data_IF_307950306488
#
_entry.id   IF_307950306488
#
_cell.length_a   1.000
_cell.length_b   1.000
_cell.length_c   1.000
_cell.angle_alpha   90.00
_cell.angle_beta   90.00
_cell.angle_gamma   90.00
#
_symmetry.space_group_name_H-M   'P 1'
#
loop_
_entity.id
_entity.type
_entity.pdbx_description
1 polymer ?
#
# COMPACT_ATOMS: atom_id res chain seq x y z
N UNK A 1 31.81 37.09 -21.80
CA UNK A 1 32.82 35.85 -21.57
C UNK A 1 31.34 35.36 -20.80
N UNK A 2 30.31 35.23 -21.76
CA UNK A 2 30.57 33.48 -22.34
C UNK A 2 31.62 32.16 -21.79
N UNK A 3 31.29 31.32 -21.69
CA UNK A 3 31.69 29.95 -21.03
C UNK A 3 31.86 29.69 -19.74
N UNK A 4 30.57 28.92 -19.66
CA UNK A 4 31.67 27.49 -18.13
C UNK A 4 29.71 26.63 -18.19
N UNK A 5 29.41 26.28 -18.84
CA UNK A 5 28.19 25.13 -18.93
C UNK A 5 28.26 23.72 -19.28
N UNK A 6 29.11 23.39 -19.32
CA UNK A 6 29.39 21.53 -19.28
C UNK A 6 30.06 20.38 -18.49
N UNK A 7 29.08 19.86 -17.77
CA UNK A 7 29.34 18.77 -17.79
C UNK A 7 28.47 18.06 -16.69
N UNK A 8 27.11 17.21 -16.78
CA UNK A 8 26.77 16.39 -16.53
C UNK A 8 26.90 15.28 -16.91
N UNK A 9 27.20 13.96 -15.75
CA UNK A 9 27.25 12.58 -16.43
C UNK A 9 25.86 12.11 -17.05
N UNK A 10 26.13 11.18 -18.14
CA UNK A 10 25.19 10.33 -19.01
C UNK A 10 24.63 9.51 -18.56
N UNK A 11 23.49 10.10 -17.03
CA UNK A 11 23.63 8.37 -16.56
C UNK A 11 21.83 8.10 -17.20
N UNK A 12 21.16 9.13 -17.77
CA UNK A 12 19.50 8.68 -18.13
C UNK A 12 19.14 9.09 -19.38
N UNK A 13 19.71 7.71 -20.84
CA UNK A 13 19.35 7.51 -21.79
C UNK A 13 18.99 6.01 -21.55
N UNK A 14 17.34 5.69 -21.26
CA UNK A 14 16.97 4.58 -22.24
C UNK A 14 17.06 4.45 -23.46
N UNK A 15 17.49 3.23 -24.00
CA UNK A 15 17.12 2.36 -25.57
C UNK A 15 16.13 2.77 -25.94
N UNK A 16 15.39 3.56 -26.97
CA UNK A 16 14.53 3.42 -28.03
C UNK A 16 14.06 1.66 -28.22
N UNK A 17 13.20 1.00 -28.60
CA UNK A 17 12.90 -0.70 -29.24
C UNK A 17 13.36 0.01 -30.74
N UNK A 18 13.56 -0.28 -31.42
CA UNK A 18 13.99 0.00 -33.20
C UNK A 18 13.96 -1.64 -33.65
N UNK A 19 13.35 -2.14 -34.73
CA UNK A 19 13.63 -2.71 -35.73
C UNK A 19 12.30 -3.65 -36.21
N UNK A 20 11.24 -3.04 -37.02
CA UNK A 20 10.53 -3.67 -37.44
C UNK A 20 10.57 -3.46 -38.98
N UNK A 21 10.96 -4.57 -39.66
CA UNK A 21 11.22 -4.16 -41.61
C UNK A 21 9.38 -5.10 -41.79
N UNK A 22 9.52 -5.10 -43.48
CA UNK A 22 8.77 -4.40 -44.18
C UNK A 22 7.88 -5.49 -45.00
N UNK A 23 6.41 -5.07 -45.33
CA UNK A 23 5.45 -5.58 -45.72
C UNK A 23 6.00 -6.67 -47.38
N UNK A 24 5.97 -7.92 -47.93
CA UNK A 24 5.71 -8.51 -47.99
C UNK A 24 5.16 -9.48 -48.56
N UNK A 25 4.22 -9.37 -50.01
CA UNK A 25 3.27 -10.24 -50.58
C UNK A 25 2.01 -11.11 -50.32
N UNK A 26 1.25 -10.39 -51.17
CA UNK A 26 -0.49 -10.75 -51.13
C UNK A 26 -0.15 -12.17 -51.53
N UNK A 27 -0.28 -12.96 -51.61
CA UNK A 27 -0.58 -14.72 -52.15
C UNK A 27 -0.42 -15.98 -51.01
N UNK A 28 -1.79 -16.90 -51.66
CA UNK A 28 -1.06 -17.95 -51.09
C UNK A 28 -1.75 -18.62 -49.11
N UNK A 29 -3.28 -17.91 -48.77
CA UNK A 29 -3.89 -18.86 -47.92
C UNK A 29 -5.22 -19.03 -48.08
N UNK A 30 -5.54 -18.52 -49.53
CA UNK A 30 -7.18 -18.95 -50.30
C UNK A 30 -7.60 -20.52 -50.56
N UNK A 31 -6.53 -21.20 -50.86
CA UNK A 31 -6.44 -22.44 -51.77
C UNK A 31 -6.48 -23.47 -50.70
N UNK A 32 -6.39 -23.73 -49.59
CA UNK A 32 -6.65 -24.88 -48.21
C UNK A 32 -8.43 -25.01 -48.07
N UNK A 33 -8.90 -24.35 -48.57
CA UNK A 33 -10.21 -24.11 -47.61
C UNK A 33 -11.04 -24.89 -48.43
N UNK A 34 -11.24 -25.59 -49.47
CA UNK A 34 -12.31 -25.92 -50.88
C UNK A 34 -12.14 -26.85 -51.56
N UNK A 35 -11.55 -28.31 -50.30
CA UNK A 35 -11.96 -29.42 -50.67
C UNK A 35 -11.81 -30.71 -49.29
N UNK A 36 -12.66 -29.95 -48.51
CA UNK A 36 -13.43 -31.01 -47.82
C UNK A 36 -15.01 -31.23 -47.17
N UNK A 37 -15.81 -30.74 -48.34
CA UNK A 37 -17.50 -30.77 -48.33
C UNK A 37 -17.57 -32.26 -49.17
N UNK A 38 -17.88 -32.91 -49.30
CA UNK A 38 -18.62 -34.33 -50.15
C UNK A 38 -17.71 -35.40 -49.48
N UNK A 39 -18.38 -35.87 -48.91
CA UNK A 39 -18.23 -37.49 -48.41
C UNK A 39 -18.85 -37.95 -47.04
N UNK A 40 -19.27 -37.02 -46.42
CA UNK A 40 -19.81 -37.60 -44.97
C UNK A 40 -21.62 -37.43 -45.10
N UNK A 41 -22.34 -37.89 -46.24
CA UNK A 41 -23.97 -37.35 -45.67
C UNK A 41 -24.31 -39.16 -46.46
N UNK A 42 -24.31 -40.18 -45.90
CA UNK A 42 -24.92 -41.58 -46.09
C UNK A 42 -24.53 -42.66 -45.31
N UNK A 43 -25.08 -42.67 -43.62
CA UNK A 43 -25.49 -43.31 -43.06
C UNK A 43 -25.93 -43.21 -41.70
N UNK A 44 -27.29 -43.95 -41.21
CA UNK A 44 -27.47 -43.44 -40.11
C UNK A 44 -28.27 -42.62 -39.58
N UNK A 45 -30.04 -42.58 -40.37
CA UNK A 45 -31.00 -42.12 -39.35
C UNK A 45 -31.67 -43.21 -38.75
N UNK A 46 -31.16 -42.90 -37.40
CA UNK A 46 -31.66 -43.58 -35.94
C UNK A 46 -32.20 -42.87 -35.03
N UNK A 47 -33.82 -42.33 -35.25
CA UNK A 47 -34.39 -42.32 -33.84
C UNK A 47 -33.94 -41.87 -32.31
N UNK A 48 -34.77 -40.86 -31.39
CA UNK A 48 -34.61 -40.47 -30.35
C UNK A 48 -33.81 -39.53 -29.98
N UNK A 49 -34.26 -38.37 -28.63
CA UNK A 49 -35.03 -37.62 -28.93
C UNK A 49 -34.58 -36.34 -28.65
N UNK A 50 -35.74 -35.01 -29.27
CA UNK A 50 -36.18 -33.64 -28.61
C UNK A 50 -35.09 -33.04 -27.07
N UNK A 51 -33.97 -33.63 -27.22
CA UNK A 51 -33.19 -32.04 -25.85
C UNK A 51 -34.08 -30.63 -26.27
N UNK A 52 -34.71 -30.63 -25.75
CA UNK A 52 -35.28 -29.42 -25.28
C UNK A 52 -34.23 -28.74 -24.55
N UNK A 53 -33.00 -28.07 -24.62
CA UNK A 53 -32.63 -27.12 -23.53
C UNK A 53 -33.52 -26.49 -22.89
N UNK A 54 -33.78 -26.80 -21.80
CA UNK A 54 -34.24 -26.06 -20.90
C UNK A 54 -33.08 -24.96 -20.58
N UNK A 55 -33.33 -24.14 -21.05
CA UNK A 55 -32.89 -22.69 -20.87
C UNK A 55 -33.52 -22.84 -18.80
N UNK A 56 -32.88 -23.11 -18.12
CA UNK A 56 -32.92 -22.89 -16.53
C UNK A 56 -31.70 -20.82 -16.99
N UNK A 57 -33.21 -20.49 -16.92
CA UNK A 57 -32.78 -18.66 -16.86
C UNK A 57 -32.43 -18.77 -15.19
N UNK A 58 -31.28 -18.74 -14.82
CA UNK A 58 -31.14 -18.38 -13.15
C UNK A 58 -31.74 -17.24 -13.27
N UNK A 59 -33.07 -17.57 -12.17
CA UNK A 59 -33.83 -16.38 -11.33
C UNK A 59 -32.83 -15.95 -10.53
N UNK A 60 -32.22 -15.11 -11.13
CA UNK A 60 -31.19 -14.24 -10.16
C UNK A 60 -32.16 -13.49 -9.41
N UNK A 61 -32.30 -14.39 -8.10
CA UNK A 61 -33.35 -14.40 -6.55
C UNK A 61 -32.66 -12.81 -5.76
N UNK A 62 -33.06 -11.55 -6.43
CA UNK A 62 -32.51 -10.54 -6.10
C UNK A 62 -32.91 -10.73 -4.37
N UNK A 63 -34.04 -11.35 -3.89
CA UNK A 63 -33.78 -11.19 -3.00
C UNK A 63 -32.91 -12.35 -2.06
N UNK A 64 -32.48 -13.33 -2.43
CA UNK A 64 -30.96 -14.10 -2.26
C UNK A 64 -29.57 -13.45 -2.22
N UNK A 65 -29.61 -12.22 -3.07
CA UNK A 65 -28.29 -11.51 -3.31
C UNK A 65 -28.75 -10.50 -2.21
N UNK A 66 -30.02 -9.78 -1.56
CA UNK A 66 -29.82 -8.65 -1.00
C UNK A 66 -29.64 -9.21 0.95
N UNK A 67 -30.34 -10.51 0.80
CA UNK A 67 -30.00 -11.44 1.64
C UNK A 67 -28.76 -10.99 2.41
N UNK A 68 -27.64 -11.62 1.09
CA UNK A 68 -26.37 -12.04 1.17
C UNK A 68 -25.12 -10.63 1.32
N UNK A 69 -26.18 -9.30 0.94
CA UNK A 69 -25.86 -8.09 0.71
C UNK A 69 -25.78 -7.65 2.87
N UNK A 70 -26.70 -7.81 3.54
CA UNK A 70 -27.36 -7.58 4.83
C UNK A 70 -26.93 -8.64 5.38
N UNK A 71 -26.22 -9.80 5.30
CA UNK A 71 -25.65 -10.41 5.98
C UNK A 71 -24.26 -10.79 6.37
N UNK A 72 -23.58 -9.33 5.57
CA UNK A 72 -21.97 -9.58 6.18
C UNK A 72 -21.87 -8.19 7.45
N UNK A 73 -21.92 -9.14 8.58
CA UNK A 73 -21.57 -8.41 9.16
C UNK A 73 -20.06 -7.50 9.04
N UNK A 74 -20.23 -6.15 9.34
CA UNK A 74 -19.16 -5.47 9.07
C UNK A 74 -17.68 -5.99 9.90
N UNK A 75 -17.05 -6.62 8.65
CA UNK A 75 -15.65 -7.05 9.29
C UNK A 75 -14.69 -5.76 10.03
N UNK A 76 -14.52 -6.03 11.25
CA UNK A 76 -14.07 -5.13 11.95
C UNK A 76 -12.15 -5.48 12.02
N UNK A 77 -11.07 -4.99 12.11
CA UNK A 77 -9.65 -5.09 12.03
C UNK A 77 -9.58 -5.88 13.56
N UNK A 78 -8.96 -6.97 13.66
CA UNK A 78 -8.22 -7.55 14.27
C UNK A 78 -7.09 -7.11 15.09
N UNK A 79 -6.99 -6.45 16.48
CA UNK A 79 -5.69 -6.45 16.75
C UNK A 79 -4.96 -7.13 17.47
N UNK A 80 -5.46 -8.66 17.67
CA UNK A 80 -5.01 -9.19 18.16
C UNK A 80 -4.29 -9.84 19.97
N UNK A 81 -5.42 -8.40 20.23
CA UNK A 81 -5.34 -8.23 21.86
C UNK A 81 -4.12 -7.16 21.95
N UNK A 82 -3.79 -6.53 21.13
CA UNK A 82 -2.66 -5.33 21.09
C UNK A 82 -3.31 -3.96 21.53
N UNK A 83 -2.92 -3.37 22.19
CA UNK A 83 -3.31 -1.73 22.74
C UNK A 83 -3.00 -1.02 21.54
N UNK A 84 -4.07 -0.16 21.29
CA UNK A 84 -4.03 0.87 20.29
C UNK A 84 -4.88 2.15 20.28
N UNK A 85 -5.06 2.98 19.97
CA UNK A 85 -5.70 4.23 20.22
C UNK A 85 -6.53 4.23 19.60
N UNK A 86 -7.56 4.95 19.94
CA UNK A 86 -9.13 4.84 19.36
C UNK A 86 -9.31 4.96 17.71
N UNK A 87 -8.17 6.61 17.21
CA UNK A 87 -8.20 6.94 16.14
C UNK A 87 -7.58 5.30 15.17
N UNK A 88 -6.44 4.83 15.73
CA UNK A 88 -6.16 3.50 15.18
C UNK A 88 -6.59 2.58 14.69
N UNK A 89 -7.89 2.03 15.96
CA UNK A 89 -8.86 1.50 15.66
C UNK A 89 -9.91 1.95 14.80
N UNK A 90 -10.29 3.49 14.78
CA UNK A 90 -11.41 3.83 13.59
C UNK A 90 -10.78 3.75 12.11
N UNK A 91 -9.56 4.06 11.86
CA UNK A 91 -8.70 3.97 10.87
C UNK A 91 -8.71 2.23 9.95
N UNK A 92 -8.30 1.36 11.29
CA UNK A 92 -8.32 0.35 11.07
C UNK A 92 -9.51 -0.82 10.20
N UNK A 93 -10.51 -0.61 11.37
CA UNK A 93 -12.06 -0.90 10.92
C UNK A 93 -12.49 -0.30 9.63
N UNK A 94 -12.32 1.42 9.23
CA UNK A 94 -12.25 1.63 8.53
C UNK A 94 -11.83 1.04 7.01
N UNK A 95 -10.61 0.53 6.75
CA UNK A 95 -9.85 0.30 6.14
C UNK A 95 -10.39 -1.18 5.36
N UNK A 96 -10.86 -1.72 6.65
CA UNK A 96 -11.26 -3.25 6.26
C UNK A 96 -12.61 -3.30 5.44
N UNK A 97 -13.45 -2.17 6.62
CA UNK A 97 -14.85 -2.20 5.83
C UNK A 97 -15.25 -1.70 4.41
N UNK A 98 -14.21 -0.99 4.34
CA UNK A 98 -13.96 -0.18 2.99
C UNK A 98 -13.72 -0.75 1.83
N UNK A 99 -12.48 -1.60 2.12
CA UNK A 99 -11.68 -2.18 1.46
C UNK A 99 -10.39 -1.09 1.03
N UNK A 100 -10.26 0.09 1.44
CA UNK A 100 -9.58 1.06 0.81
C UNK A 100 -8.16 0.51 0.58
N UNK A 101 -8.19 -0.45 1.67
CA UNK A 101 -6.45 -1.58 1.21
C UNK A 101 -6.57 -2.24 -0.31
N UNK A 102 -7.79 -1.92 -0.72
CA UNK A 102 -7.82 -2.90 -2.05
C UNK A 102 -6.43 -4.42 -2.24
N UNK A 103 -6.88 -5.13 -0.70
CA UNK A 103 -6.67 -6.40 -0.75
C UNK A 103 -5.05 -6.92 -0.23
N UNK A 104 -4.46 -5.33 -0.45
CA UNK A 104 -2.66 -5.39 0.09
C UNK A 104 -2.82 -5.34 1.69
N UNK A 105 -1.57 -5.89 2.04
CA UNK A 105 -1.19 -5.80 3.67
C UNK A 105 -1.14 -4.04 3.49
N UNK A 106 -1.71 -3.82 5.37
CA UNK A 106 -1.25 -2.01 5.06
C UNK A 106 -1.05 -2.24 7.03
N UNK A 107 -0.23 -0.79 6.92
CA UNK A 107 0.57 -0.61 7.89
C UNK A 107 -0.21 0.67 8.75
N UNK A 108 -0.28 0.50 9.81
CA UNK A 108 -1.19 2.04 10.52
C UNK A 108 0.06 2.68 11.43
N UNK A 109 0.46 3.67 11.38
CA UNK A 109 1.31 4.20 12.25
C UNK A 109 0.30 5.12 13.22
N UNK A 110 0.61 4.99 14.26
CA UNK A 110 -0.05 5.46 15.56
C UNK A 110 0.95 6.37 16.06
N UNK A 111 1.29 7.90 15.43
CA UNK A 111 2.02 8.91 15.69
C UNK A 111 2.00 9.29 17.30
N UNK A 112 0.51 9.35 17.67
CA UNK A 112 0.13 9.68 19.49
C UNK A 112 0.74 9.07 20.02
N UNK A 113 1.15 7.69 19.51
CA UNK A 113 1.63 6.20 20.75
C UNK A 113 2.99 5.83 19.80
N UNK A 114 3.39 6.84 18.76
CA UNK A 114 4.66 5.83 18.53
C UNK A 114 5.06 4.66 17.87
N UNK A 115 4.29 3.76 17.90
CA UNK A 115 3.49 2.41 17.50
C UNK A 115 3.10 2.27 15.76
N UNK A 116 3.63 1.59 15.04
CA UNK A 116 3.45 0.44 14.04
C UNK A 116 2.66 -0.65 14.79
N UNK A 117 1.30 -1.07 13.19
CA UNK A 117 0.65 -1.74 13.37
C UNK A 117 0.59 -2.51 11.81
N UNK A 118 1.32 -3.39 11.52
CA UNK A 118 1.13 -4.33 10.48
C UNK A 118 -0.16 -5.38 10.39
N UNK A 119 -0.80 -5.03 9.48
CA UNK A 119 -2.37 -5.95 9.08
C UNK A 119 -1.83 -6.75 7.50
N UNK A 120 -2.49 -7.85 7.48
CA UNK A 120 -2.82 -8.46 6.35
C UNK A 120 -4.42 -8.06 6.05
N UNK A 121 -3.87 -8.22 4.30
CA UNK A 121 -5.39 -7.81 3.98
C UNK A 121 -6.85 -7.83 4.25
N UNK A 122 -7.04 -9.02 5.19
CA UNK A 122 -8.48 -9.31 5.79
C UNK A 122 -8.33 -8.11 6.86
N UNK A 123 -7.74 -7.66 7.33
CA UNK A 123 -7.56 -6.91 8.70
C UNK A 123 -7.07 -7.53 9.81
N UNK A 124 -6.68 -8.96 9.97
CA UNK A 124 -5.63 -9.68 10.60
C UNK A 124 -4.53 -8.85 11.38
N UNK A 125 -3.98 -8.58 12.38
CA UNK A 125 -2.68 -8.39 12.73
C UNK A 125 -1.72 -9.46 13.21
N UNK A 126 -0.60 -9.23 12.23
CA UNK A 126 0.41 -9.79 11.98
C UNK A 126 1.50 -9.05 12.98
N UNK A 127 1.89 -7.89 12.96
CA UNK A 127 2.45 -8.00 14.42
C UNK A 127 2.79 -6.39 14.46
N UNK A 128 2.60 -5.77 15.72
CA UNK A 128 3.04 -4.46 16.41
C UNK A 128 4.59 -3.86 17.04
N UNK A 129 5.21 -3.14 17.09
CA UNK A 129 6.18 -2.63 17.40
C UNK A 129 6.37 -0.92 17.62
N UNK A 130 7.00 -0.77 18.80
CA UNK A 130 7.41 1.19 18.44
C UNK A 130 8.28 1.22 17.91
N UNK A 131 8.21 2.60 17.62
CA UNK A 131 9.15 3.10 16.14
C UNK A 131 9.94 4.47 16.93
N UNK A 132 10.85 4.55 16.36
CA UNK A 132 11.36 5.88 16.08
C UNK A 132 10.38 7.11 14.83
N UNK A 133 10.24 8.32 15.33
CA UNK A 133 9.71 9.27 14.47
C UNK A 133 9.79 10.48 14.22
N UNK A 134 9.95 11.43 13.62
CA UNK A 134 10.18 13.02 13.04
C UNK A 134 10.36 13.88 14.82
N UNK A 135 11.39 14.26 15.21
CA UNK A 135 11.43 15.10 16.32
C UNK A 135 10.26 16.06 16.73
N UNK A 136 9.87 16.52 15.65
CA UNK A 136 8.75 17.36 15.83
C UNK A 136 7.76 16.80 15.60
N UNK A 137 6.54 17.29 16.07
CA UNK A 137 5.12 17.20 16.28
C UNK A 137 4.49 17.88 15.13
N UNK A 138 3.97 17.05 14.21
CA UNK A 138 3.21 17.54 12.68
C UNK A 138 2.76 16.47 11.69
N UNK A 139 1.92 16.93 11.25
CA UNK A 139 1.08 16.02 9.52
C UNK A 139 1.55 16.25 8.64
N UNK A 140 2.17 17.36 8.73
CA UNK A 140 2.79 18.37 7.08
C UNK A 140 4.01 18.19 6.95
N UNK A 141 4.89 17.81 5.63
CA UNK A 141 6.01 17.89 5.21
C UNK A 141 6.36 19.37 4.02
N UNK A 142 7.15 20.16 4.40
CA UNK A 142 7.33 20.98 3.79
C UNK A 142 7.82 20.57 1.70
N UNK A 143 7.61 21.63 1.22
CA UNK A 143 7.57 21.40 -0.27
C UNK A 143 9.66 21.30 -0.66
N UNK A 144 9.30 19.94 -1.58
CA UNK A 144 10.79 19.82 -1.25
C UNK A 144 11.84 19.59 -0.11
N UNK A 145 11.47 19.23 0.96
CA UNK A 145 11.87 18.72 2.24
C UNK A 145 13.01 17.33 1.06
N UNK A 146 12.40 16.57 0.71
CA UNK A 146 13.55 15.46 0.13
C UNK A 146 13.87 15.58 -0.16
N UNK A 147 14.27 16.73 -1.01
CA UNK A 147 16.04 16.97 -1.80
C UNK A 147 16.60 17.67 -0.52
N UNK A 148 16.46 18.48 -0.06
CA UNK A 148 17.29 18.93 1.09
C UNK A 148 18.55 18.61 1.60
N UNK A 149 19.37 19.35 1.83
CA UNK A 149 20.43 18.27 2.98
C UNK A 149 20.05 18.02 4.40
N UNK A 150 20.36 17.53 5.21
CA UNK A 150 19.60 17.15 6.08
C UNK A 150 20.00 18.02 7.76
N UNK A 151 21.48 18.94 6.87
CA UNK A 151 21.71 20.11 7.77
C UNK A 151 20.90 21.00 7.90
N UNK A 152 20.44 21.04 6.31
CA UNK A 152 19.36 22.59 6.72
C UNK A 152 17.89 21.93 6.54
N UNK A 153 17.56 20.96 7.53
CA UNK A 153 16.55 20.55 7.51
C UNK A 153 16.04 21.28 9.64
N UNK A 154 15.23 22.23 9.21
CA UNK A 154 15.35 22.86 10.96
C UNK A 154 13.99 22.07 11.74
N UNK A 155 14.72 22.35 12.96
CA UNK A 155 13.89 21.21 13.91
C UNK A 155 12.84 20.92 13.69
N UNK A 156 11.67 22.17 13.69
CA UNK A 156 9.69 21.87 13.11
C UNK A 156 9.51 21.56 11.94
N UNK A 157 10.43 21.46 10.90
CA UNK A 157 10.55 20.45 9.55
C UNK A 157 10.47 18.82 9.85
N UNK A 158 10.98 18.65 11.25
CA UNK A 158 11.53 16.57 11.10
C UNK A 158 10.23 16.22 11.44
N UNK A 159 9.59 16.35 10.64
CA UNK A 159 7.62 15.77 10.93
C UNK A 159 7.30 14.55 10.14
N UNK A 160 6.76 13.46 11.05
CA UNK A 160 6.61 12.14 9.94
C UNK A 160 5.00 12.43 9.63
N UNK A 161 4.24 12.77 7.94
CA UNK A 161 3.27 13.73 7.23
C UNK A 161 2.82 12.42 7.85
N UNK A 162 1.20 13.03 7.96
CA UNK A 162 -0.32 12.42 8.21
C UNK A 162 -0.80 11.71 6.56
N UNK A 163 -1.27 10.97 6.40
CA UNK A 163 -1.87 10.43 5.14
C UNK A 163 -2.24 8.80 4.75
N UNK A 164 -2.46 8.61 3.92
CA UNK A 164 -2.36 7.64 3.13
C UNK A 164 -1.35 7.60 1.92
N UNK A 165 -0.90 6.64 1.83
CA UNK A 165 0.44 6.15 1.08
C UNK A 165 0.33 4.88 0.42
N UNK A 166 0.73 4.76 -0.79
CA UNK A 166 1.49 3.49 -1.51
C UNK A 166 2.79 3.57 -0.86
N UNK A 167 2.96 2.37 -0.22
CA UNK A 167 4.12 2.17 0.73
C UNK A 167 4.97 1.32 -0.46
N UNK A 168 6.07 1.59 -0.84
CA UNK A 168 6.99 0.75 -1.99
C UNK A 168 8.54 0.08 -1.36
N UNK A 169 8.44 -1.23 -1.49
CA UNK A 169 9.88 -1.81 -1.31
C UNK A 169 10.75 -1.42 -2.61
N UNK A 170 12.20 -1.03 -1.72
CA UNK A 170 12.92 -0.50 -2.53
C UNK A 170 14.47 -0.24 -1.85
N UNK A 171 15.10 0.73 -2.41
CA UNK A 171 16.82 0.72 -1.57
C UNK A 171 16.91 2.23 -1.03
N UNK A 172 17.75 2.37 -0.37
CA UNK A 172 18.46 4.20 -0.11
C UNK A 172 19.68 4.07 -1.00
N UNK A 173 20.24 5.16 -0.83
CA UNK A 173 21.54 5.73 -1.28
C UNK A 173 22.51 4.93 -1.05
N UNK A 174 21.97 4.34 -0.35
CA UNK A 174 23.16 3.48 0.53
C UNK A 174 23.29 2.16 0.38
N UNK A 175 22.22 1.79 -0.56
CA UNK A 175 22.10 0.31 -0.47
C UNK A 175 21.09 -0.67 0.29
N UNK A 176 20.51 0.00 1.71
CA UNK A 176 19.86 -0.76 2.26
C UNK A 176 18.85 -0.87 1.93
N UNK A 177 17.88 -2.30 1.77
CA UNK A 177 16.46 -2.05 1.72
C UNK A 177 15.80 -1.38 3.14
N UNK A 178 14.60 -0.71 2.33
CA UNK A 178 13.40 0.54 2.80
C UNK A 178 12.39 -0.05 2.52
N UNK A 179 11.15 0.84 2.76
CA UNK A 179 9.76 0.81 2.60
C UNK A 179 9.74 2.43 2.90
N UNK A 180 9.33 3.08 1.38
CA UNK A 180 9.09 4.48 0.73
C UNK A 180 7.59 4.41 1.20
N UNK A 181 7.20 5.59 2.13
CA UNK A 181 6.36 6.10 2.57
C UNK A 181 5.67 7.39 1.81
N UNK A 182 6.47 8.25 1.38
CA UNK A 182 6.27 9.72 0.86
C UNK A 182 7.62 10.07 0.10
N UNK A 183 7.88 9.62 -1.32
CA UNK A 183 8.83 9.51 -1.92
C UNK A 183 9.54 10.99 -1.72
N UNK A 184 8.47 11.68 -2.20
CA UNK A 184 8.80 13.43 -2.53
C UNK A 184 9.55 14.27 -1.32
N UNK A 185 8.74 13.54 -0.05
CA UNK A 185 9.69 14.54 1.21
C UNK A 185 10.37 13.00 1.91
N UNK A 186 11.22 12.36 1.23
CA UNK A 186 11.96 11.08 1.17
C UNK A 186 11.86 10.90 2.94
N UNK A 187 10.64 10.34 2.90
CA UNK A 187 10.45 9.39 4.46
C UNK A 187 9.94 7.79 3.59
N UNK A 188 10.63 7.30 4.70
CA UNK A 188 10.65 5.36 4.49
C UNK A 188 10.88 5.23 6.26
N UNK A 189 10.24 3.63 5.96
CA UNK A 189 9.94 2.55 6.79
C UNK A 189 11.46 1.97 6.88
N UNK A 190 12.52 1.81 7.96
CA UNK A 190 13.56 1.53 7.81
C UNK A 190 14.28 1.15 9.09
N UNK A 191 15.50 0.09 9.05
CA UNK A 191 15.93 -0.66 10.44
C UNK A 191 16.47 1.02 11.10
N UNK A 192 16.18 1.40 12.71
CA UNK A 192 17.18 1.83 13.43
C UNK A 192 18.61 1.51 13.21
N UNK A 193 19.27 2.75 12.98
CA UNK A 193 20.53 2.47 12.66
C UNK A 193 21.29 3.29 13.73
N UNK A 194 22.64 3.02 14.53
CA UNK A 194 23.03 3.41 15.60
C UNK A 194 24.72 3.72 15.57
N UNK A 195 24.56 4.81 14.24
CA UNK A 195 25.54 5.57 14.04
C UNK A 195 26.12 6.58 14.78
N UNK A 196 25.39 7.56 15.55
CA UNK A 196 25.43 8.33 16.39
C UNK A 196 25.60 7.77 17.88
N UNK A 197 26.34 7.47 18.95
CA UNK A 197 25.91 7.24 20.35
C UNK A 197 25.17 7.72 21.15
N UNK A 198 25.53 9.03 20.98
CA UNK A 198 24.83 10.33 21.56
C UNK A 198 23.07 10.15 21.34
N UNK A 199 22.72 9.87 20.46
CA UNK A 199 21.31 9.82 19.97
C UNK A 199 20.77 8.67 20.77
N UNK A 200 21.09 7.94 21.28
CA UNK A 200 20.92 7.02 22.11
C UNK A 200 19.32 6.06 21.47
N UNK A 201 19.33 5.33 20.17
CA UNK A 201 18.42 5.09 19.35
C UNK A 201 17.72 4.17 19.62
N UNK A 202 18.55 2.71 20.33
CA UNK A 202 17.98 1.62 21.28
C UNK A 202 17.41 2.00 22.22
N UNK A 203 17.74 2.97 22.94
CA UNK A 203 17.19 3.12 24.48
C UNK A 203 16.25 4.16 24.36
N UNK A 204 16.28 5.04 23.38
CA UNK A 204 14.41 5.22 22.97
C UNK A 204 13.21 4.64 22.53
N UNK A 205 13.99 3.69 21.83
CA UNK A 205 12.96 2.37 21.39
C UNK A 205 12.56 1.91 22.20
N UNK A 206 13.10 1.38 22.97
CA UNK A 206 12.93 0.64 24.54
C UNK A 206 12.24 1.38 25.29
N UNK A 207 12.17 2.79 25.40
CA UNK A 207 11.42 3.77 26.27
C UNK A 207 9.95 3.46 26.39
N UNK A 208 9.61 3.65 27.20
CA UNK A 208 7.79 3.39 27.18
C UNK A 208 7.15 5.04 26.89
N UNK A 209 7.88 5.88 27.28
CA UNK A 209 7.16 7.33 26.30
C UNK A 209 7.79 7.54 24.96
N UNK A 210 6.76 8.41 24.45
CA UNK A 210 6.82 9.08 23.15
C UNK A 210 7.17 9.93 22.87
N UNK A 211 7.78 10.62 23.63
CA UNK A 211 8.66 11.70 23.36
C UNK A 211 9.78 11.44 23.20
N UNK A 212 10.33 10.09 24.17
CA UNK A 212 11.92 9.52 23.69
C UNK A 212 11.92 8.73 22.77
N UNK A 213 10.86 8.63 21.59
CA UNK A 213 10.99 7.91 20.36
C UNK A 213 10.39 8.93 19.25
N UNK A 214 10.81 10.14 19.99
CA UNK A 214 11.11 11.65 18.56
C UNK A 214 12.13 11.99 18.57
N UNK A 215 12.76 11.75 17.40
CA UNK A 215 14.57 11.92 16.89
C UNK A 215 14.90 12.46 15.57
N UNK A 216 13.86 11.44 15.01
CA UNK A 216 13.86 11.65 12.91
C UNK A 216 13.98 12.63 12.40
N UNK A 217 14.20 12.75 11.44
CA UNK A 217 13.99 13.70 10.00
C UNK A 217 12.61 13.93 9.76
N UNK A 218 11.66 12.38 9.95
CA UNK A 218 10.63 12.00 9.30
C UNK A 218 10.40 11.05 9.01
N UNK A 219 11.56 10.30 8.74
CA UNK A 219 11.32 8.11 8.40
C UNK A 219 11.07 7.92 10.10
N UNK A 220 10.89 6.49 10.32
CA UNK A 220 9.74 5.78 10.76
C UNK A 220 11.00 4.58 11.03
N UNK A 221 12.23 4.69 12.03
CA UNK A 221 13.06 3.80 12.42
C UNK A 221 12.14 2.97 13.23
N UNK A 222 12.61 1.23 13.26
CA UNK A 222 12.25 0.34 13.96
C UNK A 222 12.98 -0.63 14.40
N UNK A 223 12.38 -1.86 15.24
CA UNK A 223 13.56 -3.22 15.20
C UNK A 223 13.91 -3.41 14.22
N UNK A 224 15.33 -3.82 14.23
CA UNK A 224 15.64 -4.60 12.94
C UNK A 224 14.74 -5.77 12.67
N UNK A 225 14.66 -6.94 13.84
CA UNK A 225 13.76 -7.93 13.25
C UNK A 225 12.47 -7.76 13.44
N UNK A 226 11.79 -6.38 13.49
CA UNK A 226 10.37 -6.36 13.09
C UNK A 226 10.65 -6.13 11.17
N UNK A 227 11.95 -5.78 11.34
CA UNK A 227 11.75 -5.08 9.57
C UNK A 227 12.00 -6.47 8.84
N UNK A 228 12.88 -7.00 9.04
CA UNK A 228 13.34 -8.18 8.45
C UNK A 228 12.42 -9.46 8.18
N UNK A 229 11.49 -9.54 9.46
CA UNK A 229 10.20 -10.77 9.83
C UNK A 229 9.53 -10.18 9.68
N UNK A 230 8.73 -9.04 9.55
CA UNK A 230 7.41 -8.55 9.49
C UNK A 230 7.11 -7.87 8.48
N UNK A 231 7.85 -6.20 8.04
CA UNK A 231 7.83 -5.19 7.17
C UNK A 231 8.22 -5.49 6.09
N UNK A 232 9.19 -6.08 5.78
CA UNK A 232 9.82 -6.53 4.45
C UNK A 232 9.14 -7.80 4.04
N UNK A 233 8.73 -8.65 4.33
CA UNK A 233 8.06 -9.70 3.85
C UNK A 233 6.95 -9.46 3.81
N UNK A 234 5.78 -8.74 4.27
CA UNK A 234 4.56 -8.12 3.99
C UNK A 234 4.54 -7.57 2.61
N UNK A 235 5.82 -6.59 2.04
CA UNK A 235 5.49 -5.67 0.97
C UNK A 235 6.51 -7.00 0.04
N UNK A 236 6.87 -8.04 -0.16
CA UNK A 236 7.87 -8.47 -0.54
C UNK A 236 7.25 -8.51 -2.15
N UNK A 237 7.85 -8.13 -2.73
CA UNK A 237 7.37 -8.42 -4.36
C UNK A 237 5.73 -7.58 -4.56
N UNK A 238 5.70 -6.95 -3.91
CA UNK A 238 4.16 -6.36 -3.77
C UNK A 238 3.86 -4.89 -2.77
N UNK A 239 3.38 -3.63 -2.81
CA UNK A 239 2.97 -2.76 -2.74
C UNK A 239 1.85 -3.17 -1.47
N UNK A 240 2.18 -2.21 -0.62
CA UNK A 240 1.15 -2.15 0.66
C UNK A 240 0.74 -0.54 0.80
N UNK A 241 -0.41 -0.52 1.77
CA UNK A 241 -1.11 0.68 2.08
C UNK A 241 -0.71 0.75 3.38
N UNK A 242 0.18 2.45 3.49
CA UNK A 242 0.64 3.08 4.71
C UNK A 242 0.12 4.09 5.23
N UNK A 243 -0.56 3.58 6.81
CA UNK A 243 -1.83 4.90 7.02
C UNK A 243 -1.27 5.83 8.20
N UNK A 244 -0.27 6.82 7.94
CA UNK A 244 -0.28 7.76 8.49
C UNK A 244 -0.49 8.38 9.73
N UNK A 245 -1.68 7.80 11.35
CA UNK A 245 -2.48 8.81 11.61
C UNK A 245 -1.59 10.08 12.06
N UNK A 246 -3.18 11.20 12.32
CA UNK A 246 -2.77 12.55 12.43
C UNK A 246 -2.54 12.94 13.39
N UNK A 247 -1.58 13.65 14.10
CA UNK A 247 -1.23 14.05 15.74
C UNK A 247 -2.36 15.79 15.86
N UNK A 248 -1.51 16.73 15.67
CA UNK A 248 -2.59 18.02 15.52
C UNK A 248 -3.93 18.38 14.86
N UNK A 249 -3.71 17.57 13.47
CA UNK A 249 -4.88 17.33 12.76
C UNK A 249 -6.00 16.78 12.86
N UNK A 250 -7.10 17.07 13.01
CA UNK A 250 -8.43 15.94 13.36
C UNK A 250 -8.41 14.55 12.85
N UNK A 251 -9.39 13.71 13.00
CA UNK A 251 -9.01 12.24 12.47
C UNK A 251 -9.59 12.54 10.95
N UNK A 252 -11.39 13.63 11.15
CA UNK A 252 -11.66 13.88 10.54
C UNK A 252 -11.39 14.63 9.60
N UNK A 253 -10.11 15.68 9.22
CA UNK A 253 -9.34 15.92 7.96
C UNK A 253 -8.98 15.15 7.20
N UNK A 254 -7.86 14.13 7.78
CA UNK A 254 -7.24 13.37 7.09
C UNK A 254 -8.02 11.87 6.75
N UNK A 255 -8.60 11.71 7.63
CA UNK A 255 -9.81 10.40 7.29
C UNK A 255 -10.95 10.54 7.51
N UNK A 256 -11.70 11.29 6.44
CA UNK A 256 -13.15 11.49 6.64
C UNK A 256 -14.04 10.27 6.67
N UNK A 257 -13.16 9.55 5.97
CA UNK A 257 -14.01 7.69 6.11
C UNK A 257 -14.41 7.36 7.33
N UNK A 258 -12.99 7.32 7.86
CA UNK A 258 -12.86 7.08 9.39
C UNK A 258 -13.91 7.33 10.07
N UNK A 259 -13.73 8.47 10.15
CA UNK A 259 -14.57 9.47 10.98
C UNK A 259 -16.52 9.31 10.84
N UNK A 260 -16.44 9.43 9.37
CA UNK A 260 -17.63 8.69 9.25
C UNK A 260 -18.55 7.46 9.67
N UNK A 261 -17.32 6.55 9.38
CA UNK A 261 -17.50 5.12 10.00
C UNK A 261 -18.08 4.86 11.57
N UNK A 262 -17.52 5.61 11.89
CA UNK A 262 -17.36 5.92 14.23
C UNK A 262 -18.37 6.46 14.12
N UNK A 263 -19.10 7.31 13.68
CA UNK A 263 -19.89 8.07 14.01
C UNK A 263 -21.14 7.61 13.76
N UNK A 264 -21.46 6.61 12.40
CA UNK A 264 -22.54 5.41 12.12
C UNK A 264 -22.75 4.39 12.95
N UNK A 265 -21.17 3.75 13.24
CA UNK A 265 -21.19 2.46 14.22
C UNK A 265 -21.54 3.00 16.07
N UNK A 266 -21.79 4.42 16.62
CA UNK A 266 -22.00 4.83 17.52
C UNK A 266 -23.65 5.16 17.51
N UNK A 267 -24.37 5.00 16.77
CA UNK A 267 -25.63 5.47 16.51
C UNK A 267 -25.77 7.39 15.97
N UNK A 268 -24.66 7.61 15.80
CA UNK A 268 -24.89 9.03 15.64
C UNK A 268 -25.23 9.51 14.10
N UNK A 269 -26.11 9.68 13.46
CA UNK A 269 -26.79 9.74 12.01
C UNK A 269 -27.04 8.39 11.26
#
# INVERSE_FOLDING_TARGET
MQHFFQTLPDFFRRPAPEGAPPDGTRSDIFDGIKQGVLWGVALAVVILPIFRAHQLRPVYDVHAVQAAALQQTPRTADFGGETASENARQVANWVVTSGDNRKLFFVILDKANTKVFVFEPSGKLRSATPVLIGAARGDDSVDGIGGRPIAQVLPEERTTPAGRFLGEPGRNATGEDVVWVDYDAAVSMHRVRTLEPKERRLERLASPTTDDNRISYGCINMPVAFFENVLKPAFNASYGVVYVLPEVKSLAEVFPGAHALALRQRGAV
#
